data_IF_975691237477
#
_entry.id   IF_975691237477
#
_cell.length_a   1.000
_cell.length_b   1.000
_cell.length_c   1.000
_cell.angle_alpha   90.00
_cell.angle_beta   90.00
_cell.angle_gamma   90.00
#
_symmetry.space_group_name_H-M   'P 1'
#
loop_
_entity.id
_entity.type
_entity.pdbx_description
1 polymer ?
#
# COMPACT_ATOMS: atom_id res chain seq x y z
N UNK A 1 22.27 18.26 -46.91
CA UNK A 1 22.94 19.52 -45.76
C UNK A 1 21.51 19.38 -44.98
N UNK A 2 21.56 18.76 -44.42
CA UNK A 2 22.08 18.50 -42.72
C UNK A 2 21.61 19.26 -41.51
N UNK A 3 20.75 18.85 -41.02
CA UNK A 3 20.22 19.43 -39.32
C UNK A 3 18.82 20.26 -39.46
N UNK A 4 18.04 19.85 -38.50
CA UNK A 4 18.00 19.94 -37.46
C UNK A 4 17.33 19.08 -36.88
N UNK A 5 17.81 18.86 -35.81
CA UNK A 5 17.27 17.19 -35.00
C UNK A 5 16.25 17.39 -34.37
N UNK A 6 15.28 16.46 -33.88
CA UNK A 6 14.62 17.17 -32.83
C UNK A 6 14.74 16.92 -31.04
N UNK A 7 14.61 18.27 -30.65
CA UNK A 7 15.06 18.51 -29.30
C UNK A 7 14.17 18.15 -28.17
N UNK A 8 14.42 16.31 -28.24
CA UNK A 8 14.23 15.55 -27.14
C UNK A 8 14.98 15.75 -26.26
N UNK A 9 14.97 16.71 -25.31
CA UNK A 9 15.88 17.10 -24.37
C UNK A 9 14.86 16.67 -22.93
N UNK A 10 14.74 15.76 -22.50
CA UNK A 10 13.89 15.37 -21.56
C UNK A 10 14.74 15.00 -20.38
N UNK A 11 15.32 16.12 -19.63
CA UNK A 11 16.26 15.97 -18.60
C UNK A 11 16.49 14.73 -17.59
N UNK A 12 17.78 14.83 -17.19
CA UNK A 12 18.32 13.69 -16.77
C UNK A 12 17.78 13.61 -14.81
N UNK A 13 17.58 12.61 -14.84
CA UNK A 13 17.42 12.10 -13.77
C UNK A 13 17.85 12.60 -12.13
N UNK A 14 16.37 12.78 -11.56
CA UNK A 14 16.67 13.12 -10.31
C UNK A 14 16.05 11.81 -9.28
N UNK A 15 16.46 11.59 -8.30
CA UNK A 15 16.44 10.20 -7.54
C UNK A 15 14.89 10.74 -7.18
N UNK A 16 14.07 9.33 -7.52
CA UNK A 16 13.27 8.64 -6.54
C UNK A 16 12.64 6.90 -6.59
N UNK A 17 13.38 6.39 -7.44
CA UNK A 17 13.48 5.22 -7.89
C UNK A 17 13.15 4.71 -6.97
N UNK A 18 12.33 4.15 -6.00
CA UNK A 18 11.92 2.97 -4.98
C UNK A 18 10.72 3.19 -4.73
N UNK A 19 9.86 3.38 -5.58
CA UNK A 19 8.37 3.31 -5.12
C UNK A 19 8.16 1.71 -5.54
N UNK A 20 7.93 1.32 -4.50
CA UNK A 20 7.69 -0.48 -4.68
C UNK A 20 6.33 -0.98 -5.36
N UNK A 21 6.76 -1.51 -6.63
CA UNK A 21 5.50 -1.75 -7.31
C UNK A 21 4.58 -1.65 -6.61
N UNK A 22 4.57 -2.92 -5.70
CA UNK A 22 2.96 -3.35 -4.93
C UNK A 22 2.55 -1.72 -4.14
N UNK A 23 3.24 -0.46 -4.10
CA UNK A 23 2.21 0.01 -3.48
C UNK A 23 1.44 1.05 -4.50
N UNK A 24 1.75 0.30 -5.86
CA UNK A 24 0.30 1.32 -7.08
C UNK A 24 -0.85 -0.23 -7.12
N UNK A 25 -0.30 -1.13 -6.82
CA UNK A 25 -1.27 -2.24 -6.72
C UNK A 25 -2.46 -2.20 -5.57
N UNK A 26 -2.58 -0.80 -4.56
CA UNK A 26 -2.96 -1.38 -3.63
C UNK A 26 -4.24 -0.35 -3.75
N UNK A 27 -5.44 -0.10 -3.26
CA UNK A 27 -6.55 0.37 -3.48
C UNK A 27 -6.46 1.60 -2.30
N UNK A 28 -6.83 2.87 -2.76
CA UNK A 28 -6.81 3.46 -1.19
C UNK A 28 -7.55 2.88 -0.05
N UNK A 29 -8.70 2.77 0.00
CA UNK A 29 -9.66 1.74 0.76
C UNK A 29 -8.91 0.43 1.60
N UNK A 30 -8.19 0.09 0.76
CA UNK A 30 -7.12 -1.32 0.90
C UNK A 30 -6.23 -0.86 2.03
N UNK A 31 -5.38 0.59 2.02
CA UNK A 31 -4.58 1.31 2.68
C UNK A 31 -4.70 1.83 3.96
N UNK A 32 -6.19 2.10 3.76
CA UNK A 32 -6.70 2.33 5.43
C UNK A 32 -6.43 1.38 6.37
N UNK A 33 -7.79 0.17 5.78
CA UNK A 33 -7.56 -1.12 6.22
C UNK A 33 -5.90 -1.66 6.45
N UNK A 34 -4.98 -1.59 6.23
CA UNK A 34 -3.93 -1.87 6.25
C UNK A 34 -3.17 -1.05 7.12
N UNK A 35 -3.62 0.09 7.24
CA UNK A 35 -3.17 1.08 8.55
C UNK A 35 -3.55 0.61 10.08
N UNK A 36 -5.10 0.44 9.77
CA UNK A 36 -5.89 -0.18 10.92
C UNK A 36 -5.29 -1.42 11.44
N UNK A 37 -5.31 -2.08 10.39
CA UNK A 37 -4.88 -4.00 11.09
C UNK A 37 -3.21 -3.62 11.47
N UNK A 38 -2.45 -2.75 10.81
CA UNK A 38 -1.03 -2.54 11.90
C UNK A 38 -1.14 -1.83 12.89
N UNK A 39 -2.18 -1.10 13.47
CA UNK A 39 -2.20 -0.54 14.35
C UNK A 39 -2.50 -1.48 15.64
N UNK A 40 -3.11 -2.63 15.39
CA UNK A 40 -3.32 -3.77 15.70
C UNK A 40 -5.08 -4.27 16.23
N UNK A 41 -6.00 -3.32 15.38
CA UNK A 41 -7.04 -3.36 15.46
C UNK A 41 -7.83 -4.46 15.00
N UNK A 42 -8.66 -5.12 15.98
CA UNK A 42 -9.44 -6.07 15.24
C UNK A 42 -10.52 -5.93 14.06
N UNK A 43 -10.99 -7.01 13.54
CA UNK A 43 -12.09 -6.51 12.26
C UNK A 43 -13.14 -5.57 12.95
N UNK A 44 -13.69 -5.71 13.92
CA UNK A 44 -14.91 -5.01 15.11
C UNK A 44 -14.39 -3.88 14.22
N UNK A 45 -13.47 -3.50 15.22
CA UNK A 45 -12.60 -2.04 15.78
C UNK A 45 -12.48 -1.37 14.04
N UNK A 46 -11.76 -2.47 12.76
CA UNK A 46 -11.85 -1.24 11.65
C UNK A 46 -13.04 -1.64 11.42
N UNK A 47 -13.91 -2.01 11.08
CA UNK A 47 -15.84 -1.90 10.45
C UNK A 47 -16.05 -0.87 11.09
N UNK A 48 -15.98 -0.57 13.09
CA UNK A 48 -16.77 0.77 13.44
C UNK A 48 -15.96 1.91 12.97
N UNK A 49 -14.39 1.94 12.64
CA UNK A 49 -13.64 3.07 12.52
C UNK A 49 -13.96 3.69 10.35
N UNK A 50 -13.91 2.75 9.74
CA UNK A 50 -14.73 2.26 8.61
C UNK A 50 -15.98 3.06 8.27
N UNK A 51 -16.93 2.72 9.49
CA UNK A 51 -18.94 2.61 9.37
C UNK A 51 -19.02 1.84 7.86
N UNK A 52 -18.13 0.55 8.09
CA UNK A 52 -18.54 -0.70 7.41
C UNK A 52 -18.77 -2.05 7.83
N UNK A 53 -19.52 -3.03 7.42
CA UNK A 53 -19.90 -3.91 8.17
C UNK A 53 -18.22 -4.90 8.03
N UNK A 54 -18.16 -6.19 9.00
CA UNK A 54 -17.01 -6.81 9.95
C UNK A 54 -16.92 -7.41 8.42
N UNK A 55 -17.91 -8.12 7.76
CA UNK A 55 -17.76 -9.39 6.28
C UNK A 55 -16.94 -8.20 5.46
N UNK A 56 -17.19 -7.40 5.15
CA UNK A 56 -16.82 -6.12 4.16
C UNK A 56 -15.19 -5.93 4.44
N UNK A 57 -14.82 -5.41 5.57
CA UNK A 57 -13.70 -5.81 6.39
C UNK A 57 -12.99 -7.02 5.56
N UNK A 58 -13.51 -8.16 5.52
CA UNK A 58 -12.87 -9.67 5.92
C UNK A 58 -12.71 -9.89 4.46
N UNK A 59 -13.86 -9.43 3.55
CA UNK A 59 -13.85 -9.38 1.92
C UNK A 59 -12.42 -8.19 1.08
N UNK A 60 -12.38 -7.29 1.83
CA UNK A 60 -11.24 -6.10 1.93
C UNK A 60 -9.70 -6.88 1.90
N UNK A 61 -10.13 -7.36 2.83
CA UNK A 61 -8.49 -8.23 3.67
C UNK A 61 -8.37 -9.05 2.88
N UNK A 62 -9.26 -10.19 2.45
CA UNK A 62 -8.85 -11.18 1.47
C UNK A 62 -8.48 -10.49 0.33
N UNK A 63 -9.03 -9.82 -0.85
CA UNK A 63 -8.60 -9.24 -1.72
C UNK A 63 -7.53 -8.79 -1.38
N UNK A 64 -6.80 -7.78 -0.41
CA UNK A 64 -5.48 -7.38 -0.43
C UNK A 64 -4.75 -8.22 -0.43
N UNK A 65 -4.58 -9.51 0.67
CA UNK A 65 -4.31 -10.72 0.89
C UNK A 65 -4.07 -11.12 -0.55
N UNK A 66 -4.96 -11.58 -1.78
CA UNK A 66 -4.71 -12.15 -2.79
C UNK A 66 -3.96 -11.06 -3.55
N UNK A 67 -4.20 -10.10 -3.69
CA UNK A 67 -3.14 -8.68 -4.33
C UNK A 67 -1.80 -8.68 -4.17
N UNK A 68 -1.25 -8.55 -2.63
CA UNK A 68 -0.43 -8.47 -2.46
C UNK A 68 0.69 -9.95 -2.40
N UNK A 69 -0.29 -11.44 -2.69
CA UNK A 69 0.48 -12.85 -2.44
C UNK A 69 0.93 -13.47 -1.34
N UNK A 70 0.42 -12.64 -0.12
CA UNK A 70 0.49 -13.16 1.06
C UNK A 70 -0.54 -14.08 1.72
N UNK A 71 0.03 -14.72 2.22
CA UNK A 71 -1.51 -15.97 3.25
C UNK A 71 -1.73 -15.27 4.48
N UNK A 72 -0.99 -14.85 5.27
CA UNK A 72 -1.20 -14.69 6.94
C UNK A 72 -1.36 -12.82 6.83
N UNK A 73 -1.80 -12.85 8.06
CA UNK A 73 -1.85 -10.84 8.19
C UNK A 73 -0.63 -10.77 9.17
N UNK A 74 0.29 -11.51 9.46
CA UNK A 74 2.04 -11.32 10.17
C UNK A 74 2.58 -11.09 8.66
N UNK A 75 2.04 -11.57 7.69
CA UNK A 75 2.76 -11.87 6.43
C UNK A 75 2.58 -10.54 5.60
N UNK A 76 1.31 -10.02 5.63
CA UNK A 76 0.53 -8.55 5.08
C UNK A 76 1.37 -7.59 5.39
N UNK A 77 1.48 -7.76 7.40
CA UNK A 77 1.89 -6.45 8.20
C UNK A 77 3.69 -6.58 7.42
N UNK A 78 4.56 -7.34 7.54
CA UNK A 78 5.79 -7.60 7.18
C UNK A 78 5.68 -7.37 5.95
N UNK A 79 4.88 -7.66 4.79
CA UNK A 79 5.02 -6.81 3.33
C UNK A 79 4.49 -5.33 3.42
N UNK A 80 3.93 -4.71 4.02
CA UNK A 80 3.42 -3.66 4.55
C UNK A 80 4.72 -2.68 4.65
N UNK A 81 5.48 -2.98 5.86
CA UNK A 81 6.36 -2.70 6.33
C UNK A 81 7.98 -2.66 5.32
N UNK A 82 7.74 -3.71 4.41
CA UNK A 82 9.22 -3.63 3.26
C UNK A 82 8.69 -2.88 2.16
N UNK A 83 7.78 -2.43 2.37
CA UNK A 83 6.77 -1.46 1.06
C UNK A 83 6.88 -0.31 1.89
N UNK A 84 6.70 -0.23 2.58
CA UNK A 84 6.99 1.78 3.54
C UNK A 84 5.21 2.12 2.76
N UNK A 85 4.25 0.82 3.04
CA UNK A 85 3.17 1.75 3.30
C UNK A 85 2.58 1.88 4.47
N UNK A 86 3.38 1.74 5.72
CA UNK A 86 3.05 1.63 6.71
C UNK A 86 3.97 3.00 7.31
N UNK A 87 3.64 4.24 7.76
CA UNK A 87 4.57 5.20 8.94
C UNK A 87 5.07 4.85 10.19
N UNK A 88 6.28 4.88 9.97
CA UNK A 88 7.05 4.23 11.44
C UNK A 88 6.30 4.54 12.34
N UNK A 89 5.36 5.44 12.59
CA UNK A 89 4.64 5.78 14.05
C UNK A 89 3.76 5.03 14.27
N UNK A 90 3.26 4.28 13.75
CA UNK A 90 2.41 2.84 14.12
C UNK A 90 2.86 2.10 15.22
N UNK A 91 4.03 1.73 15.27
CA UNK A 91 4.62 1.14 16.51
C UNK A 91 5.24 1.59 17.78
N UNK A 92 4.39 3.00 18.06
CA UNK A 92 4.62 3.54 18.99
C UNK A 92 3.58 3.39 20.27
N UNK A 93 3.13 2.32 20.47
CA UNK A 93 2.19 2.24 21.83
C UNK A 93 2.13 0.43 22.51
#
# INVERSE_FOLDING_TARGET
MAKRRKSQKKGRRGRSGGGNAASRTVTPRQKEILRLVAQGLTNREIAHNLKISVRTVEVHRFNLMRRLKVRNVAQLLRQALLLRLLPKSFMTR
#
